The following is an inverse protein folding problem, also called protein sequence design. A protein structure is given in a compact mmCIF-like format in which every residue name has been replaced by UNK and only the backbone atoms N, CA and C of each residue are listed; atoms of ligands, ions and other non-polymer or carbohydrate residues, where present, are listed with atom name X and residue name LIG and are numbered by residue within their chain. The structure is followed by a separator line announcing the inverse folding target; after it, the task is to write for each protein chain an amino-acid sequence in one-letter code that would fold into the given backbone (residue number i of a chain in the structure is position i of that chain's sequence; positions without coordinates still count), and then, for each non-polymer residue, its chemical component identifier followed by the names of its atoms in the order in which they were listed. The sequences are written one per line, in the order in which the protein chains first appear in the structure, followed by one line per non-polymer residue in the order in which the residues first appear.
data_IF_089510687682
#
_entry.id   IF_089510687682
#
_cell.length_a   1.000
_cell.length_b   1.000
_cell.length_c   1.000
_cell.angle_alpha   90.00
_cell.angle_beta   90.00
_cell.angle_gamma   90.00
#
_symmetry.space_group_name_H-M   'P 1'
#
loop_
_entity.id
_entity.type
_entity.pdbx_description
1 polymer ?
#
# COMPACT_ATOMS: atom_id res chain seq x y z
N UNK A 1 1.45 27.20 -33.61
CA UNK A 1 1.39 27.95 -32.21
C UNK A 1 2.19 26.90 -31.13
N UNK A 2 1.59 25.51 -30.83
CA UNK A 2 2.69 25.01 -29.53
C UNK A 2 3.90 25.74 -29.59
N UNK A 3 4.75 25.25 -31.19
CA UNK A 3 5.93 25.80 -31.10
C UNK A 3 6.32 27.00 -30.44
N UNK A 4 5.92 28.01 -30.65
CA UNK A 4 5.38 29.43 -30.77
C UNK A 4 5.07 29.73 -28.76
N UNK A 5 4.72 29.17 -28.53
CA UNK A 5 4.14 29.41 -27.17
C UNK A 5 5.14 28.30 -26.31
N UNK A 6 6.31 27.32 -26.78
CA UNK A 6 7.20 27.23 -26.07
C UNK A 6 8.31 28.13 -26.33
N UNK A 7 8.46 28.68 -27.03
CA UNK A 7 9.25 29.65 -27.47
C UNK A 7 9.31 31.05 -26.81
N UNK A 8 7.86 31.42 -26.48
CA UNK A 8 8.08 32.59 -26.07
C UNK A 8 6.21 32.45 -25.27
N UNK A 9 6.51 32.49 -23.84
CA UNK A 9 5.03 32.22 -23.10
C UNK A 9 4.29 33.41 -23.32
N UNK A 10 4.62 34.65 -23.67
CA UNK A 10 3.87 36.20 -23.99
C UNK A 10 2.82 35.64 -25.33
N UNK A 11 2.95 34.62 -26.06
CA UNK A 11 1.98 34.01 -26.98
C UNK A 11 0.83 34.04 -26.54
N UNK A 12 0.54 33.35 -24.94
CA UNK A 12 -1.02 32.95 -24.19
C UNK A 12 -1.80 34.21 -24.64
N UNK A 13 -1.37 35.21 -24.23
CA UNK A 13 -2.41 36.57 -24.32
C UNK A 13 -2.86 36.31 -25.59
N UNK A 14 -2.39 36.12 -26.77
CA UNK A 14 -2.98 36.24 -27.91
C UNK A 14 -3.74 35.17 -28.58
N UNK A 15 -3.66 34.07 -27.59
CA UNK A 15 -4.49 33.00 -27.87
C UNK A 15 -6.38 32.57 -27.95
N UNK A 16 -6.20 34.22 -26.97
CA UNK A 16 -7.34 34.79 -26.35
C UNK A 16 -7.96 35.25 -28.17
N UNK A 17 -7.33 35.94 -28.02
CA UNK A 17 -7.79 37.15 -29.58
C UNK A 17 -8.27 35.94 -30.99
N UNK A 18 -7.11 34.84 -31.16
CA UNK A 18 -7.30 33.72 -32.15
C UNK A 18 -8.32 32.38 -31.77
N UNK A 19 -8.44 32.59 -30.84
CA UNK A 19 -9.55 31.46 -30.31
C UNK A 19 -11.15 31.88 -30.46
N UNK A 20 -11.43 33.64 -30.12
CA UNK A 20 -12.48 34.33 -30.34
C UNK A 20 -12.44 34.48 -31.61
N UNK A 21 -11.70 34.74 -32.52
CA UNK A 21 -11.79 34.71 -33.78
C UNK A 21 -12.08 33.23 -34.56
N UNK A 22 -11.61 32.21 -34.31
CA UNK A 22 -11.87 31.15 -34.50
C UNK A 22 -13.46 30.82 -34.82
N UNK A 23 -13.83 31.08 -33.21
CA UNK A 23 -15.50 30.68 -32.68
C UNK A 23 -15.92 31.39 -34.02
N UNK A 24 -16.09 32.72 -33.72
CA UNK A 24 -16.59 33.89 -34.81
C UNK A 24 -16.56 33.43 -35.72
N UNK A 25 -15.69 32.80 -36.79
CA UNK A 25 -15.42 32.22 -38.27
C UNK A 25 -16.48 31.12 -38.52
N UNK A 26 -17.04 30.33 -37.19
CA UNK A 26 -18.23 29.46 -37.45
C UNK A 26 -19.47 29.88 -37.07
N UNK A 27 -19.58 31.23 -37.24
CA UNK A 27 -20.72 31.48 -36.74
C UNK A 27 -22.00 31.61 -37.91
N UNK A 28 -21.04 32.55 -38.90
CA UNK A 28 -21.64 32.97 -40.43
C UNK A 28 -22.07 31.87 -41.01
N UNK A 29 -20.94 30.65 -41.14
CA UNK A 29 -21.38 29.05 -41.81
C UNK A 29 -23.08 29.13 -41.06
N UNK A 30 -22.96 28.58 -39.91
CA UNK A 30 -23.71 28.34 -38.73
C UNK A 30 -25.60 29.05 -39.26
N UNK A 31 -24.95 30.09 -39.57
CA UNK A 31 -26.15 31.22 -39.41
C UNK A 31 -26.71 30.93 -41.00
N UNK A 32 -26.20 31.06 -41.63
CA UNK A 32 -26.29 30.42 -43.01
C UNK A 32 -27.12 29.27 -43.73
N UNK A 33 -26.56 27.96 -42.95
CA UNK A 33 -27.09 27.03 -42.51
C UNK A 33 -28.44 26.85 -42.16
N UNK A 34 -28.52 27.97 -40.72
CA UNK A 34 -30.05 27.95 -40.25
C UNK A 34 -31.11 28.87 -41.06
N UNK A 35 -29.97 29.98 -42.16
CA UNK A 35 -31.00 30.31 -42.79
C UNK A 35 -31.71 29.99 -44.08
N UNK A 36 -31.17 28.60 -44.50
CA UNK A 36 -31.62 27.45 -45.07
C UNK A 36 -32.20 26.44 -45.01
N UNK A 37 -32.73 26.68 -43.77
CA UNK A 37 -33.75 25.20 -42.93
C UNK A 37 -33.53 24.27 -42.79
N UNK A 38 -31.90 23.87 -43.45
CA UNK A 38 -31.20 22.85 -43.27
C UNK A 38 -31.20 21.91 -42.37
N UNK A 39 -31.71 20.39 -42.29
CA UNK A 39 -31.73 19.09 -41.23
C UNK A 39 -30.49 19.55 -40.77
N UNK A 40 -29.25 19.91 -41.52
CA UNK A 40 -28.03 19.52 -41.06
C UNK A 40 -27.71 20.44 -40.14
N UNK A 41 -28.40 21.55 -39.41
CA UNK A 41 -27.29 22.48 -38.65
C UNK A 41 -26.67 21.93 -37.28
N UNK A 42 -27.88 20.71 -37.01
CA UNK A 42 -26.95 20.29 -35.66
C UNK A 42 -25.96 19.46 -36.12
N UNK A 43 -25.96 18.66 -36.94
CA UNK A 43 -24.95 17.63 -36.75
C UNK A 43 -23.19 18.59 -37.51
N UNK A 44 -23.69 19.72 -38.20
CA UNK A 44 -22.36 20.34 -38.66
C UNK A 44 -22.19 21.14 -37.54
N UNK A 45 -22.98 21.80 -36.89
CA UNK A 45 -22.53 22.46 -35.40
C UNK A 45 -21.92 21.93 -34.81
N UNK A 46 -22.06 20.20 -34.46
CA UNK A 46 -21.18 19.74 -33.19
C UNK A 46 -20.10 18.78 -33.91
N UNK A 47 -20.12 19.13 -35.19
CA UNK A 47 -18.96 18.30 -35.44
C UNK A 47 -17.80 19.38 -35.68
N UNK A 48 -18.14 20.27 -36.42
CA UNK A 48 -17.08 21.10 -36.04
C UNK A 48 -16.66 22.31 -34.84
N UNK A 49 -17.52 22.26 -33.72
CA UNK A 49 -17.42 22.56 -32.68
C UNK A 49 -16.71 21.96 -31.80
N UNK A 50 -16.68 20.83 -32.40
CA UNK A 50 -16.01 19.35 -31.36
C UNK A 50 -14.51 19.63 -31.85
N UNK A 51 -14.73 19.40 -33.04
CA UNK A 51 -13.17 19.79 -33.70
C UNK A 51 -12.32 20.98 -33.39
N UNK A 52 -12.72 22.28 -33.50
CA UNK A 52 -12.52 23.44 -32.71
C UNK A 52 -11.99 23.49 -31.30
N UNK A 53 -13.48 22.89 -29.90
CA UNK A 53 -12.69 22.32 -29.09
C UNK A 53 -11.18 21.35 -28.87
N UNK A 54 -11.29 20.56 -29.91
CA UNK A 54 -10.04 19.62 -29.63
C UNK A 54 -9.14 20.22 -30.11
N UNK A 55 -8.75 21.26 -31.02
CA UNK A 55 -7.60 22.33 -31.65
C UNK A 55 -7.04 23.28 -30.16
N UNK A 56 -8.28 23.97 -29.50
CA UNK A 56 -7.93 24.76 -29.01
C UNK A 56 -7.34 23.73 -27.08
N UNK A 57 -7.77 22.82 -27.18
CA UNK A 57 -7.67 21.65 -26.19
C UNK A 57 -5.95 21.21 -25.89
N UNK A 58 -5.50 20.87 -27.36
CA UNK A 58 -4.20 20.56 -28.09
C UNK A 58 -3.45 21.78 -27.89
N UNK A 59 -3.48 22.99 -28.27
CA UNK A 59 -2.90 23.94 -27.68
C UNK A 59 -2.19 24.75 -26.64
N UNK A 60 -3.48 24.14 -25.59
CA UNK A 60 -3.38 24.73 -24.40
C UNK A 60 -2.89 23.66 -23.33
N UNK A 61 -3.05 22.33 -24.47
CA UNK A 61 -2.14 20.89 -23.51
C UNK A 61 -0.70 21.43 -23.31
N UNK A 62 -0.24 22.21 -24.20
CA UNK A 62 1.50 22.51 -24.33
C UNK A 62 1.95 22.86 -22.69
N UNK A 63 0.84 24.39 -22.51
CA UNK A 63 1.09 24.93 -21.40
C UNK A 63 1.26 24.23 -20.24
N UNK A 64 0.86 23.21 -19.69
CA UNK A 64 1.34 22.25 -18.43
C UNK A 64 2.18 21.31 -18.83
N UNK A 65 2.97 21.10 -19.96
CA UNK A 65 3.66 20.05 -20.73
C UNK A 65 5.00 20.91 -20.03
N UNK A 66 5.15 22.22 -20.80
CA UNK A 66 6.11 23.29 -20.87
C UNK A 66 6.27 24.01 -19.09
N UNK A 67 4.94 24.10 -18.27
CA UNK A 67 4.96 24.60 -17.15
C UNK A 67 5.89 23.08 -16.21
N UNK A 68 6.10 21.90 -16.67
CA UNK A 68 6.60 20.82 -15.99
C UNK A 68 8.09 20.43 -16.16
N UNK A 69 8.00 20.96 -17.55
CA UNK A 69 9.53 20.90 -18.15
C UNK A 69 10.21 21.92 -17.41
N UNK A 70 9.78 23.55 -17.51
CA UNK A 70 10.29 24.70 -16.35
C UNK A 70 10.65 24.28 -15.04
N UNK A 71 9.54 23.92 -14.16
CA UNK A 71 9.80 23.67 -13.39
C UNK A 71 11.25 22.44 -12.92
N UNK A 72 11.09 21.80 -13.36
CA UNK A 72 13.23 20.86 -13.61
C UNK A 72 13.95 21.60 -13.47
N UNK A 73 14.00 23.35 -14.03
CA UNK A 73 15.19 23.77 -14.17
C UNK A 73 15.15 25.14 -13.03
N UNK A 74 15.68 26.20 -12.65
CA UNK A 74 16.10 26.66 -11.67
C UNK A 74 14.95 28.17 -11.55
N UNK A 75 14.39 27.84 -10.65
CA UNK A 75 13.12 28.73 -9.55
C UNK A 75 13.36 30.36 -10.21
N UNK A 76 14.12 31.16 -10.33
CA UNK A 76 13.83 32.52 -10.43
C UNK A 76 13.44 33.12 -12.16
N UNK A 77 14.09 32.86 -13.04
CA UNK A 77 13.73 33.44 -14.57
C UNK A 77 12.74 32.77 -14.91
N UNK A 78 12.12 31.49 -14.12
CA UNK A 78 11.09 30.45 -14.65
C UNK A 78 9.87 30.96 -14.16
N UNK A 79 9.81 31.59 -12.75
CA UNK A 79 8.59 31.98 -12.01
C UNK A 79 7.53 33.01 -13.26
N UNK A 80 8.45 33.77 -13.71
CA UNK A 80 7.81 34.49 -14.67
C UNK A 80 7.60 34.21 -15.86
N UNK A 81 7.75 33.16 -16.63
CA UNK A 81 7.17 32.63 -17.63
C UNK A 81 5.87 31.91 -17.00
N UNK A 82 5.83 30.77 -15.81
CA UNK A 82 4.86 30.63 -15.16
C UNK A 82 3.69 31.88 -15.09
N UNK A 83 4.23 32.67 -14.57
CA UNK A 83 2.67 33.45 -13.84
C UNK A 83 2.35 33.93 -15.63
N UNK A 84 3.35 34.57 -16.53
CA UNK A 84 2.21 34.65 -17.28
C UNK A 84 1.55 33.68 -18.21
N UNK A 85 2.00 32.80 -18.11
CA UNK A 85 1.04 31.59 -18.86
C UNK A 85 -0.30 31.65 -18.09
N UNK A 86 -0.19 31.57 -16.84
CA UNK A 86 -1.11 31.40 -16.08
C UNK A 86 -2.00 33.30 -15.45
N UNK A 87 -1.89 33.95 -15.48
CA UNK A 87 -2.38 35.32 -16.37
C UNK A 87 -2.71 35.03 -17.67
N UNK A 88 -2.40 35.14 -18.33
CA UNK A 88 -2.78 34.97 -19.71
C UNK A 88 -4.55 34.28 -19.87
N UNK A 89 -4.02 33.14 -19.54
CA UNK A 89 -5.37 31.97 -19.18
C UNK A 89 -6.05 32.71 -18.27
N UNK A 90 -5.77 32.61 -16.96
CA UNK A 90 -6.91 33.59 -16.32
C UNK A 90 -8.12 34.63 -17.40
N UNK A 91 -6.81 35.56 -17.36
CA UNK A 91 -7.65 36.67 -18.75
C UNK A 91 -8.57 36.26 -19.37
N UNK A 92 -8.64 35.31 -19.98
CA UNK A 92 -9.64 34.67 -21.03
C UNK A 92 -10.90 34.12 -19.99
N UNK A 93 -12.33 35.01 -20.38
CA UNK A 93 -13.28 34.46 -19.87
C UNK A 93 -13.41 33.22 -20.62
N UNK A 94 -14.75 32.58 -20.16
CA UNK A 94 -15.54 31.58 -20.70
C UNK A 94 -16.06 31.76 -22.00
N UNK A 95 -15.81 31.29 -23.07
CA UNK A 95 -16.10 31.31 -24.58
C UNK A 95 -16.39 30.35 -24.92
N UNK A 96 -17.98 30.46 -25.67
CA UNK A 96 -18.93 29.90 -26.37
C UNK A 96 -18.17 29.48 -27.86
N UNK A 97 -17.86 28.33 -27.90
CA UNK A 97 -17.42 27.51 -29.34
C UNK A 97 -18.47 26.67 -29.90
N UNK A 98 -19.53 27.46 -30.78
CA UNK A 98 -20.83 26.96 -30.87
C UNK A 98 -21.88 26.85 -29.73
N UNK A 99 -21.77 25.00 -30.08
CA UNK A 99 -23.03 24.65 -28.89
C UNK A 99 -22.29 24.17 -27.20
N UNK A 100 -20.75 24.38 -27.35
CA UNK A 100 -19.62 24.01 -26.15
C UNK A 100 -19.29 25.53 -25.60
N UNK A 101 -19.67 25.68 -24.31
CA UNK A 101 -18.89 26.25 -23.36
C UNK A 101 -17.47 26.11 -22.98
N UNK A 102 -16.44 26.59 -23.41
CA UNK A 102 -14.82 26.25 -23.14
C UNK A 102 -14.59 27.05 -21.28
N UNK A 103 -14.40 26.66 -20.18
CA UNK A 103 -13.42 27.08 -19.49
C UNK A 103 -12.02 26.88 -19.41
N UNK A 104 -11.57 28.08 -19.53
CA UNK A 104 -10.11 28.08 -19.74
C UNK A 104 -9.23 28.07 -18.43
N UNK A 105 -9.83 28.14 -17.11
CA UNK A 105 -9.28 27.82 -15.73
C UNK A 105 -9.69 26.11 -16.20
N UNK A 106 -10.54 25.78 -15.99
CA UNK A 106 -10.88 24.40 -15.88
C UNK A 106 -10.02 23.54 -16.92
N UNK A 107 -9.73 23.96 -18.30
CA UNK A 107 -9.13 23.08 -19.12
C UNK A 107 -7.07 23.44 -18.61
N UNK A 108 -6.79 24.50 -17.96
CA UNK A 108 -5.40 24.61 -17.15
C UNK A 108 -5.66 23.78 -15.87
N UNK A 109 -6.32 23.20 -15.31
CA UNK A 109 -6.45 22.80 -14.31
C UNK A 109 -6.59 20.98 -14.99
N UNK A 110 -7.40 20.40 -15.69
CA UNK A 110 -7.28 19.43 -16.16
C UNK A 110 -5.97 18.86 -16.82
N UNK A 111 -5.35 20.03 -17.60
CA UNK A 111 -4.08 19.77 -18.13
C UNK A 111 -2.88 19.54 -17.52
N UNK A 112 -3.07 20.25 -16.51
CA UNK A 112 -2.00 20.24 -15.27
C UNK A 112 -1.86 19.06 -14.22
N UNK A 113 -3.54 18.54 -14.03
CA UNK A 113 -3.92 17.03 -13.65
C UNK A 113 -3.08 15.88 -14.41
N UNK A 114 -3.55 16.30 -15.76
CA UNK A 114 -3.05 15.11 -16.60
C UNK A 114 -1.25 15.10 -16.93
N UNK A 115 -1.33 16.12 -16.75
CA UNK A 115 0.54 15.98 -17.17
C UNK A 115 1.18 15.53 -15.86
N UNK A 116 0.62 16.01 -14.71
CA UNK A 116 1.24 15.40 -13.40
C UNK A 116 0.72 14.01 -13.83
N UNK A 117 0.05 12.98 -13.78
CA UNK A 117 -0.46 12.02 -13.66
C UNK A 117 0.54 10.94 -15.11
N UNK A 118 0.79 11.48 -15.76
CA UNK A 118 1.69 11.29 -16.72
C UNK A 118 3.47 11.62 -16.32
N UNK A 119 3.88 12.23 -15.76
CA UNK A 119 5.30 12.07 -14.94
C UNK A 119 4.91 11.51 -13.90
N UNK A 120 4.20 10.81 -12.80
CA UNK A 120 4.40 10.28 -11.86
C UNK A 120 4.50 8.83 -12.00
N UNK A 121 3.00 8.38 -13.10
CA UNK A 121 3.24 6.91 -14.30
C UNK A 121 4.59 6.82 -14.94
N UNK A 122 5.12 7.81 -15.09
CA UNK A 122 6.38 7.03 -16.05
C UNK A 122 7.61 7.37 -15.10
N UNK A 123 7.86 7.79 -14.61
CA UNK A 123 8.52 7.97 -12.94
C UNK A 123 8.57 6.54 -12.74
N UNK A 124 7.46 6.24 -11.59
CA UNK A 124 7.11 4.80 -11.30
C UNK A 124 6.98 3.65 -12.41
N UNK A 125 7.07 3.71 -13.38
CA UNK A 125 6.81 2.59 -14.92
C UNK A 125 8.74 2.44 -14.97
N UNK A 126 9.43 3.63 -14.81
CA UNK A 126 10.78 3.51 -15.20
C UNK A 126 11.76 3.49 -13.86
N UNK A 127 11.31 3.72 -13.40
CA UNK A 127 12.18 4.13 -11.34
C UNK A 127 11.77 2.57 -10.94
N UNK A 128 11.09 1.80 -10.95
CA UNK A 128 10.71 0.69 -10.39
C UNK A 128 11.05 -0.72 -11.36
N UNK A 129 12.21 -0.60 -11.91
CA UNK A 129 12.59 -1.86 -12.60
C UNK A 129 13.80 -2.66 -12.37
N UNK A 130 13.53 -3.50 -11.88
CA UNK A 130 14.70 -4.26 -10.70
C UNK A 130 15.70 -5.36 -11.56
N UNK A 131 16.75 -6.00 -11.59
CA UNK A 131 16.97 -6.96 -12.28
C UNK A 131 17.27 -8.31 -11.00
N UNK A 132 16.63 -9.00 -11.28
CA UNK A 132 16.55 -10.51 -10.78
C UNK A 132 17.90 -11.05 -10.56
N UNK A 133 18.76 -10.64 -11.48
CA UNK A 133 19.67 -11.06 -11.32
C UNK A 133 20.91 -10.33 -10.30
N UNK A 134 20.46 -9.67 -9.57
CA UNK A 134 21.36 -8.44 -8.63
C UNK A 134 22.07 -8.39 -7.52
N UNK A 135 23.20 -9.31 -7.13
CA UNK A 135 23.64 -9.93 -5.65
C UNK A 135 23.13 -8.59 -4.54
N UNK A 136 23.35 -7.26 -4.82
CA UNK A 136 23.06 -6.45 -3.70
C UNK A 136 21.71 -6.06 -4.22
N UNK A 137 20.69 -6.08 -3.45
CA UNK A 137 19.21 -5.64 -3.35
C UNK A 137 19.51 -4.44 -4.05
N UNK A 138 18.49 -4.17 -5.35
CA UNK A 138 18.21 -2.55 -5.88
C UNK A 138 17.39 -1.39 -5.31
N UNK A 139 16.72 -2.79 -4.28
CA UNK A 139 14.97 -2.09 -4.32
C UNK A 139 15.40 -0.65 -3.37
N UNK A 140 16.65 -0.09 -2.01
CA UNK A 140 16.33 0.95 -1.27
C UNK A 140 17.58 1.79 -2.30
N UNK A 141 18.51 1.60 -3.08
CA UNK A 141 18.28 2.99 -3.67
C UNK A 141 17.59 3.69 -5.03
N UNK A 142 16.72 2.68 -5.48
CA UNK A 142 15.66 2.61 -6.51
C UNK A 142 14.94 3.72 -5.61
N UNK A 143 13.87 3.32 -4.69
CA UNK A 143 12.91 3.68 -3.73
C UNK A 143 13.58 5.33 -3.23
N UNK A 144 14.92 4.97 -3.40
CA UNK A 144 15.25 6.72 -2.72
C UNK A 144 15.59 7.63 -3.86
N UNK A 145 15.94 7.29 -4.76
CA UNK A 145 16.42 7.58 -6.49
C UNK A 145 14.56 8.56 -6.80
N UNK A 146 13.78 7.30 -6.74
CA UNK A 146 12.55 7.57 -6.58
C UNK A 146 11.49 8.88 -5.91
N UNK A 147 11.74 8.17 -4.88
CA UNK A 147 11.61 9.57 -3.89
C UNK A 147 11.83 11.04 -3.62
N UNK A 148 13.16 11.16 -4.26
CA UNK A 148 13.79 12.34 -4.99
C UNK A 148 13.07 12.52 -5.79
N UNK A 149 12.39 11.95 -6.80
CA UNK A 149 11.68 12.55 -7.78
C UNK A 149 10.49 13.17 -7.72
N UNK A 150 9.71 12.48 -6.57
CA UNK A 150 8.38 12.15 -6.27
C UNK A 150 8.06 13.82 -5.12
N UNK A 151 9.49 14.01 -4.63
CA UNK A 151 9.33 14.85 -3.58
C UNK A 151 9.89 16.73 -4.53
N UNK A 152 10.56 16.40 -5.55
CA UNK A 152 10.46 17.17 -6.38
C UNK A 152 9.42 17.43 -7.27
N UNK A 153 8.74 16.80 -7.79
CA UNK A 153 7.37 17.13 -7.78
C UNK A 153 5.99 17.79 -6.79
N UNK A 154 6.13 17.20 -5.90
CA UNK A 154 5.51 17.61 -4.72
C UNK A 154 5.48 19.33 -4.07
N UNK A 155 6.99 19.66 -4.12
CA UNK A 155 7.34 21.19 -3.90
C UNK A 155 6.81 21.56 -4.68
N UNK A 156 7.08 21.14 -6.77
CA UNK A 156 7.01 22.05 -7.57
C UNK A 156 5.33 22.74 -7.72
N UNK A 157 4.42 21.81 -6.89
CA UNK A 157 2.97 21.90 -7.01
C UNK A 157 2.57 23.00 -5.74
N UNK A 158 3.37 22.40 -5.36
CA UNK A 158 3.39 24.19 -3.86
C UNK A 158 3.90 25.25 -4.21
N UNK A 159 5.17 25.27 -5.27
CA UNK A 159 5.28 26.91 -5.86
C UNK A 159 4.79 27.20 -6.61
N UNK A 160 3.39 26.40 -7.23
CA UNK A 160 2.51 26.62 -8.54
C UNK A 160 1.30 27.28 -7.77
N UNK A 161 0.81 26.79 -6.95
CA UNK A 161 -0.27 26.84 -6.08
C UNK A 161 -0.97 28.54 -6.08
N UNK A 162 -0.31 28.88 -5.80
CA UNK A 162 -0.88 30.12 -6.21
C UNK A 162 -0.71 31.19 -6.75
N UNK A 163 -0.11 30.81 -8.20
CA UNK A 163 0.08 31.03 -9.22
C UNK A 163 -1.17 31.02 -9.97
N UNK A 164 -1.75 29.53 -10.14
CA UNK A 164 -2.66 28.95 -10.90
C UNK A 164 -3.81 29.14 -10.37
N UNK A 165 -3.57 29.62 -9.22
CA UNK A 165 -5.06 29.35 -8.20
C UNK A 165 -6.10 28.28 -7.66
N UNK A 166 -5.13 27.03 -7.65
CA UNK A 166 -5.49 25.27 -7.23
C UNK A 166 -4.81 25.17 -6.86
N UNK A 167 -5.92 24.15 -5.54
CA UNK A 167 -5.36 23.49 -4.38
C UNK A 167 -4.33 22.56 -5.01
N UNK A 168 -2.68 22.39 -4.70
CA UNK A 168 -1.99 21.79 -5.22
C UNK A 168 -2.12 20.52 -4.40
N UNK A 169 -1.70 20.34 -3.02
CA UNK A 169 -1.95 19.16 -2.05
C UNK A 169 -2.82 18.28 -2.36
N UNK A 170 -4.13 18.90 -3.21
CA UNK A 170 -6.04 18.34 -2.86
C UNK A 170 -5.29 17.43 -4.07
N UNK A 171 -4.90 18.20 -5.08
CA UNK A 171 -4.77 17.34 -6.52
C UNK A 171 -3.10 16.13 -6.98
N UNK A 172 -2.30 16.72 -5.56
CA UNK A 172 -1.44 16.03 -5.61
C UNK A 172 -2.05 14.38 -4.88
N UNK A 173 -2.90 14.40 -4.01
CA UNK A 173 -2.96 13.46 -3.20
C UNK A 173 -4.51 12.53 -3.77
N UNK A 174 -5.05 13.10 -4.99
CA UNK A 174 -6.06 12.76 -5.16
C UNK A 174 -5.55 11.73 -6.58
N UNK A 175 -5.06 12.37 -7.37
CA UNK A 175 -4.46 11.86 -8.26
C UNK A 175 -3.09 10.65 -8.17
N UNK A 176 -2.22 11.17 -7.47
CA UNK A 176 -1.25 9.93 -7.03
C UNK A 176 -2.06 8.56 -6.22
N UNK A 177 -3.39 9.08 -5.53
CA UNK A 177 -3.84 7.80 -4.67
C UNK A 177 -4.73 7.12 -5.84
N UNK A 178 -5.16 7.76 -6.65
CA UNK A 178 -5.92 7.47 -8.21
C UNK A 178 -4.87 6.62 -9.08
N UNK A 179 -4.03 6.29 -9.07
CA UNK A 179 -3.05 6.17 -9.77
C UNK A 179 -2.18 4.75 -9.00
N UNK A 180 -2.21 4.76 -8.12
CA UNK A 180 -1.35 3.99 -7.24
C UNK A 180 -2.96 2.59 -7.01
N UNK A 181 -3.97 2.98 -7.05
CA UNK A 181 -5.17 2.06 -6.78
C UNK A 181 -5.80 1.86 -8.22
N UNK A 182 -5.42 2.36 -9.54
CA UNK A 182 -5.68 2.08 -10.87
C UNK A 182 -4.38 0.50 -11.16
N UNK A 183 -3.49 0.83 -10.68
CA UNK A 183 -2.09 -0.26 -10.80
C UNK A 183 -2.56 -1.50 -9.94
N UNK A 184 -2.63 -1.20 -8.78
CA UNK A 184 -3.24 -2.44 -8.03
C UNK A 184 -4.50 -3.15 -8.96
N UNK A 185 -5.49 -2.64 -9.09
CA UNK A 185 -6.66 -3.13 -9.46
C UNK A 185 -5.93 -3.73 -10.81
N UNK A 186 -5.42 -3.39 -11.83
CA UNK A 186 -4.65 -3.64 -12.58
C UNK A 186 -4.17 -5.19 -13.00
N UNK A 187 -3.34 -4.74 -11.75
CA UNK A 187 -1.96 -6.19 -11.65
C UNK A 187 -3.09 -7.44 -10.70
N UNK A 188 -4.34 -6.85 -10.01
CA UNK A 188 -5.14 -7.76 -9.45
C UNK A 188 -5.63 -8.46 -10.19
N UNK A 189 -6.28 -8.03 -11.31
CA UNK A 189 -6.55 -8.90 -12.39
C UNK A 189 -6.12 -10.46 -12.47
N UNK A 190 -5.06 -10.48 -12.36
CA UNK A 190 -4.28 -11.81 -12.35
C UNK A 190 -5.13 -12.90 -11.49
N UNK A 191 -5.67 -12.66 -10.35
CA UNK A 191 -5.94 -13.25 -9.60
C UNK A 191 -7.75 -13.18 -9.43
N UNK A 192 -8.07 -13.07 -10.47
CA UNK A 192 -9.88 -12.29 -10.33
C UNK A 192 -10.30 -13.15 -11.94
N UNK A 193 -11.21 -14.40 -11.58
CA UNK A 193 -11.91 -14.85 -12.42
C UNK A 193 -12.81 -13.69 -13.51
N UNK A 194 -12.97 -12.64 -13.08
CA UNK A 194 -13.77 -11.68 -13.95
C UNK A 194 -12.86 -10.49 -13.99
N UNK A 195 -12.06 -10.38 -15.26
CA UNK A 195 -11.26 -8.85 -15.18
C UNK A 195 -12.00 -7.58 -15.51
N UNK A 196 -11.37 -6.85 -15.05
CA UNK A 196 -12.12 -5.33 -14.71
C UNK A 196 -10.97 -4.77 -15.78
N UNK A 197 -11.50 -4.38 -17.01
CA UNK A 197 -11.29 -3.23 -18.31
C UNK A 197 -10.89 -2.44 -17.80
N UNK A 198 -10.24 -1.76 -18.95
CA UNK A 198 -10.03 -0.31 -18.05
C UNK A 198 -10.92 0.54 -18.37
N UNK A 199 -11.69 0.60 -19.12
CA UNK A 199 -13.37 1.02 -19.86
C UNK A 199 -14.21 1.10 -18.05
N UNK A 200 -13.98 -0.11 -17.21
CA UNK A 200 -14.97 -0.23 -16.12
C UNK A 200 -14.11 -0.07 -15.10
N UNK A 201 -13.34 0.38 -14.96
CA UNK A 201 -12.26 0.61 -13.91
C UNK A 201 -12.57 2.42 -13.17
N UNK A 202 -12.95 2.28 -11.97
CA UNK A 202 -13.43 3.08 -11.53
C UNK A 202 -12.56 4.46 -11.23
N UNK A 203 -11.07 4.30 -10.98
CA UNK A 203 -10.10 5.43 -11.27
C UNK A 203 -9.73 5.86 -12.71
N UNK A 204 -10.43 5.66 -13.15
CA UNK A 204 -10.22 5.59 -15.32
C UNK A 204 -11.14 6.85 -15.39
N UNK A 205 -10.39 8.09 -15.83
CA UNK A 205 -11.08 9.45 -16.28
C UNK A 205 -11.10 9.38 -17.71
N UNK A 206 -12.26 9.79 -18.14
CA UNK A 206 -12.44 10.16 -19.50
C UNK A 206 -11.77 11.54 -19.91
N UNK A 207 -11.57 12.58 -19.00
CA UNK A 207 -10.71 13.89 -18.82
C UNK A 207 -9.16 13.10 -18.47
N UNK A 208 -9.10 12.73 -17.49
CA UNK A 208 -7.71 12.57 -17.73
C UNK A 208 -7.50 11.24 -17.17
N UNK A 209 -7.27 10.56 -18.23
CA UNK A 209 -6.93 9.06 -18.50
C UNK A 209 -5.20 9.13 -17.95
N UNK A 210 -5.27 7.32 -16.84
CA UNK A 210 -4.37 6.96 -16.60
C UNK A 210 -3.57 6.84 -17.79
N UNK A 211 -1.82 6.82 -18.35
CA UNK A 211 -1.24 6.50 -18.91
C UNK A 211 -0.86 4.49 -18.84
N UNK A 212 -1.13 3.54 -19.95
CA UNK A 212 -0.93 2.66 -20.03
C UNK A 212 0.35 1.96 -20.28
N UNK A 213 1.47 1.64 -20.24
CA UNK A 213 2.56 1.12 -20.45
C UNK A 213 3.19 -0.66 -20.98
N UNK A 214 3.25 -0.28 -21.88
CA UNK A 214 3.70 -2.15 -22.22
C UNK A 214 4.32 -2.62 -20.97
N UNK A 215 4.61 -4.13 -21.09
CA UNK A 215 4.90 -4.86 -19.38
C UNK A 215 6.40 -4.99 -20.19
N UNK A 216 7.27 -4.62 -19.22
CA UNK A 216 8.50 -5.08 -19.01
C UNK A 216 9.37 -6.52 -18.88
N UNK A 217 8.50 -7.09 -18.44
CA UNK A 217 8.47 -8.79 -17.94
C UNK A 217 7.44 -9.61 -17.94
N UNK A 218 7.38 -10.52 -18.51
CA UNK A 218 6.26 -11.56 -18.28
C UNK A 218 6.05 -11.63 -17.52
N UNK A 219 6.08 -11.50 -16.14
CA UNK A 219 5.58 -11.82 -14.92
C UNK A 219 4.43 -11.00 -14.26
N UNK A 220 5.05 -9.33 -14.57
CA UNK A 220 3.99 -7.94 -14.17
C UNK A 220 3.60 -7.82 -15.15
N UNK A 221 1.86 -6.81 -14.59
CA UNK A 221 1.25 -6.21 -15.59
C UNK A 221 2.01 -4.71 -15.60
N UNK A 222 2.24 -4.42 -14.04
CA UNK A 222 2.50 -3.34 -14.02
C UNK A 222 4.15 -3.16 -12.90
N UNK A 223 4.25 -1.54 -12.75
CA UNK A 223 5.24 -1.26 -11.74
C UNK A 223 4.81 -1.92 -10.65
N UNK A 224 4.11 -1.71 -9.77
CA UNK A 224 3.14 -2.34 -8.61
C UNK A 224 3.60 -4.13 -8.43
N UNK A 225 2.94 -4.82 -9.67
CA UNK A 225 4.31 -6.11 -9.68
C UNK A 225 5.55 -6.66 -9.36
N UNK A 226 6.20 -5.43 -10.05
CA UNK A 226 7.33 -5.62 -10.55
C UNK A 226 7.95 -5.48 -8.75
N UNK A 227 7.30 -4.02 -8.03
CA UNK A 227 8.06 -4.02 -6.67
C UNK A 227 7.74 -5.02 -5.46
N UNK A 228 6.08 -5.55 -5.66
CA UNK A 228 5.77 -6.54 -5.43
C UNK A 228 6.76 -7.84 -5.31
N UNK A 229 6.89 -8.32 -6.38
CA UNK A 229 8.09 -9.37 -6.79
C UNK A 229 9.57 -9.06 -5.85
N UNK A 230 9.92 -7.95 -5.82
CA UNK A 230 11.32 -7.09 -5.54
C UNK A 230 10.93 -7.16 -4.39
N UNK A 231 10.44 -7.06 -3.37
CA UNK A 231 9.63 -6.97 -2.07
C UNK A 231 9.82 -8.68 -1.84
N UNK A 232 9.00 -9.48 -2.27
CA UNK A 232 9.08 -11.04 -2.14
C UNK A 232 10.75 -11.89 -1.83
N UNK A 233 11.28 -11.44 -3.05
CA UNK A 233 12.82 -11.05 -3.40
C UNK A 233 13.59 -11.12 -2.43
N UNK A 234 13.47 -10.14 -1.57
CA UNK A 234 14.48 -9.63 -0.60
C UNK A 234 14.13 -10.13 0.34
N UNK A 235 12.46 -10.33 1.00
CA UNK A 235 11.79 -11.31 1.84
C UNK A 235 11.42 -12.99 1.11
N UNK A 236 12.79 -13.23 0.37
CA UNK A 236 12.42 -14.47 0.68
C UNK A 236 12.84 -15.76 1.27
N UNK A 237 12.18 -16.74 1.33
CA UNK A 237 12.34 -17.59 2.59
C UNK A 237 13.86 -18.30 2.56
N UNK A 238 14.29 -19.34 1.22
CA UNK A 238 15.40 -19.76 0.71
C UNK A 238 16.75 -18.61 1.14
N UNK A 239 16.37 -17.41 1.06
CA UNK A 239 17.90 -16.19 0.87
C UNK A 239 17.59 -15.30 2.07
N UNK A 240 17.05 -15.11 3.13
CA UNK A 240 16.51 -14.24 4.17
C UNK A 240 15.90 -14.74 5.18
N UNK A 241 16.64 -14.00 6.32
CA UNK A 241 16.09 -14.11 7.69
C UNK A 241 15.84 -12.86 8.01
N UNK A 242 14.98 -12.84 8.83
CA UNK A 242 14.40 -11.50 9.38
C UNK A 242 15.00 -11.55 10.97
N UNK A 243 15.82 -10.39 11.77
CA UNK A 243 15.80 -10.22 13.04
C UNK A 243 15.43 -9.45 13.62
N UNK A 244 14.67 -9.55 14.91
CA UNK A 244 13.41 -8.54 15.29
C UNK A 244 13.98 -7.62 15.90
N UNK A 245 15.05 -8.08 16.75
CA UNK A 245 15.74 -7.03 17.58
C UNK A 245 15.97 -5.68 16.12
N UNK A 246 16.42 -5.98 15.75
CA UNK A 246 16.83 -4.61 14.17
C UNK A 246 15.60 -4.65 13.14
N UNK A 247 14.56 -5.02 13.45
CA UNK A 247 13.46 -4.62 12.44
C UNK A 247 14.35 -5.11 10.66
N UNK A 248 14.58 -5.86 10.44
CA UNK A 248 15.51 -6.06 9.35
C UNK A 248 15.58 -7.12 8.75
N UNK A 249 15.61 -7.80 7.37
CA UNK A 249 15.84 -8.53 6.48
C UNK A 249 18.00 -9.07 6.30
N UNK A 250 17.95 -10.02 6.58
CA UNK A 250 19.28 -10.37 6.46
C UNK A 250 19.57 -11.11 5.52
N UNK A 251 20.71 -11.24 4.54
CA UNK A 251 20.74 -12.48 3.79
C UNK A 251 20.87 -13.75 4.06
N UNK A 252 20.36 -14.57 4.51
CA UNK A 252 20.76 -16.31 4.79
C UNK A 252 19.76 -17.34 4.49
N UNK A 253 19.78 -18.35 4.21
CA UNK A 253 19.36 -19.35 3.29
C UNK A 253 18.12 -20.49 4.15
N UNK A 254 16.84 -19.57 4.35
CA UNK A 254 15.87 -19.97 5.80
C UNK A 254 14.84 -20.71 4.48
N UNK A 255 13.57 -21.33 4.94
CA UNK A 255 12.38 -22.05 4.28
C UNK A 255 10.86 -21.92 4.52
N UNK A 256 10.56 -20.69 5.65
CA UNK A 256 9.53 -20.55 5.44
C UNK A 256 8.64 -19.25 5.16
N UNK A 257 7.68 -19.79 4.32
CA UNK A 257 6.95 -18.52 3.29
C UNK A 257 5.97 -17.72 4.09
N UNK A 258 5.15 -18.62 4.48
CA UNK A 258 3.77 -17.97 5.57
C UNK A 258 4.10 -17.53 6.37
N UNK A 259 5.00 -17.87 7.26
CA UNK A 259 6.04 -16.88 8.92
C UNK A 259 6.66 -15.63 7.97
N UNK A 260 7.51 -15.35 6.83
CA UNK A 260 7.86 -14.41 6.43
C UNK A 260 7.07 -12.90 5.99
N UNK A 261 5.66 -13.88 5.51
CA UNK A 261 4.72 -12.85 5.04
C UNK A 261 4.05 -12.19 6.15
N UNK A 262 3.85 -12.79 7.56
CA UNK A 262 3.57 -12.17 8.21
C UNK A 262 4.39 -11.42 9.41
N UNK A 263 5.75 -11.59 8.87
CA UNK A 263 6.23 -10.63 9.36
C UNK A 263 6.00 -9.29 8.71
N UNK A 264 6.24 -9.43 7.51
CA UNK A 264 6.09 -8.16 6.29
C UNK A 264 5.58 -7.28 6.71
N UNK A 265 3.67 -8.55 6.86
CA UNK A 265 3.00 -7.71 7.25
C UNK A 265 2.82 -6.74 8.46
N UNK A 266 3.47 -7.31 9.45
CA UNK A 266 3.71 -6.72 11.06
C UNK A 266 4.49 -5.59 10.69
N UNK A 267 5.64 -5.37 9.87
CA UNK A 267 6.78 -4.08 9.60
C UNK A 267 5.64 -3.24 8.97
N UNK A 268 4.91 -3.27 7.83
CA UNK A 268 3.99 -3.04 7.03
C UNK A 268 3.20 -2.03 8.01
N UNK A 269 2.38 -2.70 8.73
CA UNK A 269 1.08 -2.07 10.12
C UNK A 269 2.64 -1.29 10.69
N UNK A 270 3.40 -1.55 11.61
CA UNK A 270 4.16 -0.62 12.39
C UNK A 270 4.77 0.45 11.72
N UNK A 271 4.85 0.80 10.49
CA UNK A 271 4.99 1.57 10.40
C UNK A 271 4.17 2.90 9.38
N UNK A 272 3.34 1.84 8.86
CA UNK A 272 1.88 2.79 8.67
C UNK A 272 1.84 3.72 9.84
N UNK A 273 1.55 2.83 11.08
CA UNK A 273 1.22 3.07 12.12
C UNK A 273 1.89 4.56 12.89
N UNK A 274 3.29 4.41 12.52
CA UNK A 274 4.48 4.93 13.25
C UNK A 274 4.29 6.51 12.69
N UNK A 275 3.99 6.35 11.03
CA UNK A 275 3.89 7.81 10.09
C UNK A 275 2.00 8.40 10.89
N UNK A 276 1.62 7.77 10.83
CA UNK A 276 -0.12 8.10 11.01
C UNK A 276 0.16 8.73 12.21
N UNK A 277 1.02 8.45 13.34
CA UNK A 277 1.25 8.89 14.51
C UNK A 277 1.89 10.53 13.99
N UNK A 278 2.80 10.09 13.68
CA UNK A 278 3.25 11.63 13.43
C UNK A 278 2.72 12.63 12.79
N UNK A 279 1.96 11.68 11.46
CA UNK A 279 1.56 13.28 10.90
C UNK A 279 0.16 13.14 11.13
N UNK A 280 -0.50 12.72 12.05
CA UNK A 280 -2.22 12.80 11.91
C UNK A 280 -2.32 12.01 13.44
N UNK A 281 -1.78 12.82 14.32
CA UNK A 281 -2.09 12.25 15.76
C UNK A 281 -3.37 12.12 16.66
N UNK A 282 -4.32 13.02 16.19
CA UNK A 282 -5.46 13.05 16.60
C UNK A 282 -6.66 12.21 15.84
N UNK A 283 -6.41 11.93 14.87
CA UNK A 283 -6.82 10.83 13.74
C UNK A 283 -6.40 9.82 14.64
N UNK A 284 -5.55 9.23 14.45
CA UNK A 284 -5.20 8.13 15.25
C UNK A 284 -5.76 8.02 16.77
N UNK A 285 -5.28 9.22 17.92
CA UNK A 285 -6.02 8.73 18.76
C UNK A 285 -8.12 8.80 18.58
N UNK A 286 -8.52 9.85 17.78
CA UNK A 286 -9.82 9.67 18.03
C UNK A 286 -10.12 8.05 17.23
N UNK A 287 -9.44 7.19 16.18
CA UNK A 287 -9.69 5.87 15.95
C UNK A 287 -9.74 5.00 16.92
N UNK A 288 -8.36 4.79 18.02
CA UNK A 288 -8.44 3.97 19.02
C UNK A 288 -8.98 4.27 20.11
N UNK A 289 -9.59 5.84 20.32
CA UNK A 289 -10.49 5.70 21.52
C UNK A 289 -11.62 4.98 20.79
N UNK A 290 -11.99 5.48 19.49
CA UNK A 290 -13.56 4.50 18.85
C UNK A 290 -13.62 3.07 18.73
N UNK A 291 -12.24 2.72 18.42
CA UNK A 291 -12.49 1.19 18.68
C UNK A 291 -12.02 0.67 19.82
N UNK A 292 -11.68 0.99 21.11
CA UNK A 292 -11.66 0.23 22.10
C UNK A 292 -13.11 1.12 23.23
N UNK A 293 -14.05 1.90 22.26
CA UNK A 293 -15.33 2.12 23.41
C UNK A 293 -16.15 1.16 22.53
N UNK A 294 -16.02 0.63 21.28
CA UNK A 294 -17.06 -0.08 20.44
C UNK A 294 -16.57 -1.66 20.95
N UNK A 295 -15.10 -1.77 21.28
CA UNK A 295 -15.14 -3.24 21.74
C UNK A 295 -15.72 -3.52 23.22
N UNK A 296 -15.25 -1.81 24.14
CA UNK A 296 -15.89 -2.19 25.60
C UNK A 296 -17.63 -2.62 25.77
N UNK A 297 -18.17 -1.75 24.08
CA UNK A 297 -19.72 -1.80 23.95
C UNK A 297 -20.02 -3.42 23.95
N UNK A 298 -19.32 -4.10 22.74
CA UNK A 298 -19.52 -5.45 22.27
C UNK A 298 -19.32 -6.21 23.85
N UNK A 299 -18.47 -6.50 24.26
CA UNK A 299 -17.87 -7.05 25.99
C UNK A 299 -18.90 -6.81 26.82
N UNK A 300 -19.60 -5.11 26.84
CA UNK A 300 -21.20 -5.40 27.80
C UNK A 300 -21.98 -6.13 27.48
N UNK A 301 -22.19 -6.04 25.98
CA UNK A 301 -23.37 -6.38 25.89
C UNK A 301 -23.16 -8.14 25.81
N UNK A 302 -21.95 -8.94 25.43
CA UNK A 302 -21.67 -10.08 26.05
C UNK A 302 -22.02 -10.67 27.81
N UNK A 303 -22.17 -9.50 28.16
CA UNK A 303 -21.97 -9.89 29.62
C UNK A 303 -23.41 -9.67 30.04
N UNK A 304 -24.09 -8.65 29.17
CA UNK A 304 -25.31 -8.42 29.31
C UNK A 304 -26.59 -7.76 28.34
N UNK A 305 -27.16 -9.07 27.54
CA UNK A 305 -27.94 -9.08 26.72
C UNK A 305 -29.04 -7.78 26.15
N UNK A 306 -28.88 -7.01 27.60
CA UNK A 306 -30.04 -6.29 27.13
C UNK A 306 -29.17 -4.52 26.49
N UNK A 307 -27.75 -4.43 26.33
CA UNK A 307 -27.35 -3.73 26.00
C UNK A 307 -26.80 -3.58 24.26
N UNK A 308 -26.63 -1.97 23.86
CA UNK A 308 -27.10 -2.22 22.68
C UNK A 308 -25.97 -3.05 22.21
N UNK A 309 -25.87 -3.85 20.87
CA UNK A 309 -25.12 -4.09 20.15
C UNK A 309 -24.85 -3.75 18.54
N UNK A 310 -23.62 -3.85 17.59
CA UNK A 310 -23.75 -3.16 16.30
C UNK A 310 -24.29 -3.68 15.68
N UNK A 311 -25.80 -3.99 14.95
CA UNK A 311 -26.36 -5.06 13.87
C UNK A 311 -25.64 -5.27 12.97
N UNK A 312 -25.67 -6.01 12.04
CA UNK A 312 -25.10 -6.73 10.75
C UNK A 312 -25.25 -5.62 10.03
N UNK A 313 -26.72 -5.22 9.46
CA UNK A 313 -26.91 -3.92 8.90
C UNK A 313 -25.97 -2.95 9.23
N UNK A 314 -25.27 -2.51 10.09
CA UNK A 314 -24.59 -1.15 10.47
C UNK A 314 -23.31 -1.17 9.93
N UNK A 315 -23.05 -0.55 8.89
CA UNK A 315 -22.14 -0.40 8.17
C UNK A 315 -20.86 0.18 9.11
N UNK A 316 -20.66 0.21 10.65
CA UNK A 316 -20.10 1.04 11.44
C UNK A 316 -18.38 -0.11 11.40
N UNK A 317 -18.50 -1.21 11.50
CA UNK A 317 -18.06 -2.43 11.62
C UNK A 317 -17.05 -2.40 11.04
N UNK A 318 -17.73 -2.39 9.84
CA UNK A 318 -16.27 -2.45 8.31
C UNK A 318 -15.94 -1.02 8.00
N UNK A 319 -16.33 0.31 8.27
CA UNK A 319 -16.20 1.53 7.34
C UNK A 319 -14.77 1.41 9.02
N UNK A 320 -15.33 1.52 9.82
CA UNK A 320 -13.88 1.55 11.40
C UNK A 320 -12.89 0.50 10.55
N UNK A 321 -12.99 -0.50 10.39
CA UNK A 321 -12.17 -1.67 10.07
C UNK A 321 -11.27 -1.39 9.10
N UNK A 322 -11.75 -0.45 8.03
CA UNK A 322 -11.20 -0.23 6.97
C UNK A 322 -9.94 1.23 7.76
N UNK A 323 -10.60 1.93 7.87
CA UNK A 323 -9.69 3.02 8.63
C UNK A 323 -8.66 2.58 9.74
N UNK A 324 -8.85 1.56 10.41
CA UNK A 324 -7.53 1.03 11.22
C UNK A 324 -6.73 0.24 10.10
N UNK A 325 -7.15 -1.18 9.81
CA UNK A 325 -6.23 -1.37 8.62
C UNK A 325 -5.48 -0.63 7.69
N UNK A 326 -6.21 0.89 7.53
CA UNK A 326 -5.22 2.30 6.45
C UNK A 326 -3.90 2.88 7.67
N UNK A 327 -4.81 2.77 9.23
CA UNK A 327 -3.79 3.61 9.55
C UNK A 327 -2.55 2.38 10.74
N UNK A 328 -2.75 0.91 9.70
CA UNK A 328 -2.03 -0.03 11.08
C UNK A 328 -2.27 0.21 12.22
N UNK A 329 -3.77 -0.17 12.35
CA UNK A 329 -4.18 -0.13 13.74
C UNK A 329 -4.73 -1.80 13.54
N UNK A 330 -4.35 -2.87 13.25
CA UNK A 330 -4.67 -3.87 13.22
C UNK A 330 -3.77 -5.00 13.52
N UNK A 331 -4.07 -6.52 13.91
CA UNK A 331 -3.01 -7.07 14.26
C UNK A 331 -2.89 -8.21 12.82
N UNK A 332 -1.64 -8.07 12.40
CA UNK A 332 -1.73 -9.23 10.86
C UNK A 332 -1.89 -10.31 11.56
N UNK A 333 -1.20 -10.83 12.60
CA UNK A 333 -1.32 -12.20 12.98
C UNK A 333 -2.84 -13.13 13.54
N UNK A 334 -3.41 -12.06 13.88
CA UNK A 334 -5.07 -12.47 14.64
C UNK A 334 -6.16 -12.14 13.55
N UNK A 335 -5.62 -11.99 11.77
CA UNK A 335 -6.46 -11.61 10.84
C UNK A 335 -6.57 -12.95 10.26
N UNK A 336 -7.89 -13.84 10.22
CA UNK A 336 -8.45 -14.94 9.43
C UNK A 336 -9.07 -14.71 8.22
N UNK A 337 -8.10 -15.47 7.56
CA UNK A 337 -7.99 -14.97 6.00
C UNK A 337 -8.91 -16.27 5.35
N UNK A 338 -9.09 -17.70 6.07
CA UNK A 338 -9.83 -18.50 5.22
C UNK A 338 -10.70 -18.92 6.79
N UNK A 339 -11.98 -19.38 5.96
CA UNK A 339 -12.57 -20.35 7.43
C UNK A 339 -12.71 -21.23 6.87
N UNK A 340 -12.38 -22.30 7.16
CA UNK A 340 -12.48 -24.05 6.38
C UNK A 340 -13.41 -24.87 7.52
N UNK A 341 -13.85 -26.38 7.36
CA UNK A 341 -14.29 -27.03 7.98
C UNK A 341 -13.60 -27.37 9.09
N UNK A 342 -13.91 -27.68 10.48
CA UNK A 342 -13.06 -28.55 11.61
C UNK A 342 -12.54 -29.63 11.05
N UNK A 343 -10.95 -29.72 11.04
CA UNK A 343 -10.55 -30.62 10.84
C UNK A 343 -9.73 -31.30 12.17
N UNK A 344 -10.33 -33.08 12.09
CA UNK A 344 -10.31 -33.53 13.50
C UNK A 344 -8.64 -33.50 13.70
N UNK A 345 -8.28 -34.01 15.21
CA UNK A 345 -6.88 -34.20 15.37
C UNK A 345 -5.96 -32.88 14.74
N UNK A 346 -6.44 -31.91 14.22
CA UNK A 346 -5.35 -31.11 13.41
C UNK A 346 -4.39 -30.74 14.92
N UNK A 347 -4.98 -30.10 16.10
CA UNK A 347 -3.87 -29.82 17.47
C UNK A 347 -2.57 -30.39 17.75
N UNK A 348 -3.12 -31.73 17.67
CA UNK A 348 -2.26 -32.92 17.65
C UNK A 348 -1.06 -33.54 16.90
N UNK A 349 -1.91 -33.02 15.26
CA UNK A 349 -0.37 -33.08 14.35
C UNK A 349 -0.08 -31.89 14.30
N UNK A 350 -0.36 -30.86 14.69
CA UNK A 350 0.56 -29.35 14.81
C UNK A 350 1.22 -29.52 15.92
N UNK A 351 1.34 -30.06 17.19
CA UNK A 351 2.29 -30.16 18.30
C UNK A 351 3.49 -31.27 17.62
N UNK A 352 2.72 -32.26 17.18
CA UNK A 352 4.06 -33.20 16.28
C UNK A 352 4.82 -32.62 15.25
N UNK A 353 4.19 -31.71 14.69
CA UNK A 353 5.10 -30.95 13.60
C UNK A 353 5.91 -30.16 14.02
N UNK A 354 5.44 -29.30 15.28
CA UNK A 354 6.44 -28.26 16.05
C UNK A 354 7.35 -28.95 16.91
N UNK A 355 7.27 -29.71 17.39
CA UNK A 355 8.32 -30.64 18.05
C UNK A 355 9.72 -31.39 17.49
N UNK A 356 8.73 -31.81 16.31
CA UNK A 356 10.12 -32.55 15.10
C UNK A 356 10.51 -31.68 14.76
N UNK A 357 10.28 -30.80 14.68
CA UNK A 357 11.00 -29.57 13.54
C UNK A 357 12.07 -28.44 14.88
N UNK A 358 11.37 -28.43 16.30
CA UNK A 358 12.30 -27.75 17.07
C UNK A 358 13.60 -28.70 17.63
N UNK A 359 13.17 -30.19 17.53
CA UNK A 359 14.68 -30.85 17.29
C UNK A 359 16.33 -30.07 16.56
N UNK A 360 15.42 -29.35 15.36
CA UNK A 360 16.52 -28.93 14.54
C UNK A 360 17.29 -27.99 14.91
N UNK A 361 16.42 -27.22 16.02
CA UNK A 361 16.88 -25.81 16.21
C UNK A 361 17.60 -25.74 17.29
N UNK A 362 18.27 -24.48 17.69
CA UNK A 362 19.52 -24.49 18.80
C UNK A 362 19.12 -22.98 19.18
N UNK A 363 18.01 -22.40 20.62
CA UNK A 363 17.86 -20.85 21.00
C UNK A 363 19.62 -20.45 21.24
N UNK A 364 19.52 -19.13 20.89
CA UNK A 364 20.90 -18.79 21.26
C UNK A 364 20.55 -17.28 22.05
N UNK A 365 20.86 -17.22 23.14
CA UNK A 365 20.74 -15.71 24.04
C UNK A 365 21.44 -14.57 23.72
N UNK A 366 22.11 -14.51 22.84
CA UNK A 366 22.60 -13.38 22.57
C UNK A 366 21.79 -12.31 21.69
N UNK A 367 20.69 -13.58 20.48
CA UNK A 367 19.86 -13.04 19.79
C UNK A 367 18.31 -13.20 20.01
N UNK A 368 18.06 -13.92 21.22
CA UNK A 368 17.06 -14.14 21.67
C UNK A 368 15.98 -14.73 21.11
N UNK A 369 16.53 -15.61 20.23
CA UNK A 369 15.56 -16.47 19.05
C UNK A 369 16.48 -17.71 18.79
N UNK A 370 15.27 -18.75 17.94
CA UNK A 370 15.65 -19.79 17.88
C UNK A 370 16.34 -19.82 16.07
N UNK A 371 17.65 -20.62 15.98
CA UNK A 371 18.34 -20.61 15.43
C UNK A 371 18.62 -22.08 14.31
N UNK A 372 18.66 -22.08 13.24
CA UNK A 372 19.02 -23.69 12.88
C UNK A 372 20.26 -24.24 13.07
N UNK A 373 20.21 -25.90 13.62
CA UNK A 373 21.47 -26.57 13.82
C UNK A 373 22.90 -26.54 12.66
N UNK A 374 22.26 -26.39 11.46
CA UNK A 374 22.94 -27.23 10.05
C UNK A 374 22.97 -26.06 9.09
N UNK A 375 24.08 -25.16 8.59
CA UNK A 375 23.76 -24.17 7.75
C UNK A 375 23.14 -24.45 6.27
N UNK A 376 23.03 -25.29 5.76
CA UNK A 376 22.54 -26.35 4.67
C UNK A 376 21.26 -26.16 4.11
N UNK A 377 20.35 -26.38 5.89
CA UNK A 377 18.90 -26.05 6.04
C UNK A 377 18.42 -25.06 6.68
N UNK A 378 18.70 -24.47 6.72
CA UNK A 378 18.92 -22.97 7.74
C UNK A 378 17.57 -22.67 8.23
N UNK A 379 16.48 -23.11 8.41
CA UNK A 379 14.96 -22.94 8.52
C UNK A 379 15.30 -21.93 9.80
N UNK A 380 14.29 -20.33 9.75
CA UNK A 380 14.58 -19.65 10.60
C UNK A 380 13.35 -20.15 11.60
N UNK A 381 14.01 -19.71 12.88
CA UNK A 381 12.61 -19.97 14.16
C UNK A 381 11.65 -19.08 14.29
N UNK A 382 12.04 -17.78 14.15
CA UNK A 382 10.40 -16.98 14.57
C UNK A 382 10.01 -16.75 12.97
N UNK A 383 10.11 -16.86 11.43
CA UNK A 383 9.15 -17.21 10.75
C UNK A 383 8.53 -19.00 10.89
N UNK A 384 9.05 -19.77 11.47
CA UNK A 384 8.54 -21.41 11.29
C UNK A 384 7.49 -20.94 12.49
N UNK A 385 7.87 -20.30 13.74
CA UNK A 385 6.68 -20.15 14.97
C UNK A 385 5.49 -19.22 14.40
N UNK A 386 5.87 -18.25 13.72
CA UNK A 386 4.56 -17.47 13.19
C UNK A 386 3.51 -18.12 12.21
N UNK A 387 4.66 -18.53 11.43
CA UNK A 387 3.96 -19.77 10.13
C UNK A 387 2.99 -20.42 10.58
N UNK A 388 3.63 -21.37 11.35
CA UNK A 388 2.71 -22.43 12.14
C UNK A 388 1.75 -21.82 13.08
N UNK A 389 1.73 -20.83 14.20
CA UNK A 389 0.42 -20.47 14.61
C UNK A 389 -0.19 -19.72 13.56
N UNK A 390 -0.08 -18.82 12.65
CA UNK A 390 -1.29 -18.01 11.92
C UNK A 390 -1.68 -19.61 11.63
N UNK A 391 -1.28 -20.25 10.86
CA UNK A 391 -2.14 -21.38 10.34
C UNK A 391 -2.98 -22.00 10.96
N UNK A 392 -2.89 -22.46 12.55
CA UNK A 392 -3.27 -22.94 13.64
C UNK A 392 -4.71 -22.13 13.82
N UNK A 393 -4.42 -20.83 13.54
CA UNK A 393 -5.22 -19.58 14.00
C UNK A 393 -6.16 -19.07 12.84
N UNK A 394 -6.45 -20.09 11.63
CA UNK A 394 -7.28 -19.99 10.34
C UNK A 394 -8.49 -21.08 10.77
N UNK A 395 -8.30 -22.03 12.22
CA UNK A 395 -9.50 -22.83 12.48
C UNK A 395 -9.93 -21.84 13.84
N UNK A 396 -10.66 -22.68 14.43
CA UNK A 396 -11.64 -22.67 15.63
C UNK A 396 -10.78 -22.45 16.82
N UNK A 397 -11.14 -21.67 17.84
CA UNK A 397 -9.80 -21.20 18.79
C UNK A 397 -9.59 -22.56 19.57
N UNK A 398 -10.81 -23.14 20.05
CA UNK A 398 -10.28 -24.64 20.68
C UNK A 398 -8.87 -25.10 20.13
N UNK A 399 -8.47 -25.13 19.08
CA UNK A 399 -8.09 -25.61 18.66
C UNK A 399 -6.34 -25.39 19.35
N UNK A 400 -6.13 -23.78 19.08
CA UNK A 400 -5.17 -23.14 19.91
C UNK A 400 -4.71 -23.42 21.46
N UNK A 401 -6.04 -23.94 22.27
CA UNK A 401 -6.26 -23.88 23.50
C UNK A 401 -5.65 -25.48 23.47
N UNK A 402 -5.47 -27.06 22.62
CA UNK A 402 -5.79 -28.15 22.81
C UNK A 402 -4.62 -28.16 22.36
N UNK A 403 -3.58 -27.58 21.30
CA UNK A 403 -2.19 -27.33 21.14
C UNK A 403 -1.06 -26.91 21.85
N UNK A 404 -1.58 -25.88 23.01
CA UNK A 404 -0.78 -25.50 23.88
C UNK A 404 -0.90 -25.95 25.22
N UNK A 405 -2.03 -26.80 25.09
CA UNK A 405 -2.39 -28.09 26.35
C UNK A 405 -1.53 -29.31 25.95
N UNK A 406 -1.11 -30.18 25.08
CA UNK A 406 -0.33 -30.91 24.19
C UNK A 406 0.95 -30.51 24.36
N UNK A 407 1.43 -29.07 24.12
CA UNK A 407 2.79 -28.82 24.28
C UNK A 407 3.52 -28.56 25.95
N UNK A 408 2.45 -28.06 26.34
CA UNK A 408 2.68 -28.32 28.02
C UNK A 408 2.81 -29.53 28.48
N UNK A 409 1.66 -30.45 28.01
CA UNK A 409 2.13 -31.99 28.58
C UNK A 409 3.31 -32.47 27.87
N UNK A 410 3.96 -32.06 26.89
CA UNK A 410 5.07 -32.47 26.90
C UNK A 410 6.38 -32.18 27.41
N UNK A 411 6.15 -30.96 27.51
CA UNK A 411 7.49 -29.83 28.59
C UNK A 411 7.68 -31.05 30.06
N UNK A 412 6.04 -31.04 30.44
CA UNK A 412 5.79 -31.62 31.65
C UNK A 412 6.66 -32.88 31.69
N UNK A 413 6.42 -33.79 30.67
CA UNK A 413 7.10 -35.27 30.57
C UNK A 413 8.79 -34.94 30.58
N UNK A 414 9.00 -34.32 29.37
CA UNK A 414 10.60 -33.72 29.83
C UNK A 414 11.21 -33.72 30.65
N UNK A 415 10.98 -33.02 31.72
CA UNK A 415 11.08 -32.29 33.00
C UNK A 415 11.34 -33.53 34.47
N UNK A 416 10.07 -34.57 34.04
CA UNK A 416 9.86 -35.67 34.47
C UNK A 416 10.87 -36.76 34.22
N UNK A 417 10.75 -36.54 33.29
CA UNK A 417 12.18 -37.95 32.49
C UNK A 417 13.43 -37.67 33.00
N UNK A 418 14.22 -36.48 32.89
CA UNK A 418 15.29 -35.51 33.07
C UNK A 418 15.22 -35.64 34.83
N UNK A 419 15.00 -35.77 35.67
CA UNK A 419 15.76 -35.53 36.89
C UNK A 419 16.10 -34.64 37.51
N UNK A 420 15.25 -33.39 36.67
CA UNK A 420 15.63 -32.04 36.78
C UNK A 420 15.43 -31.62 38.44
N UNK A 421 16.58 -31.64 39.33
CA UNK A 421 16.52 -30.90 40.68
C UNK A 421 15.48 -29.71 40.39
N UNK A 422 14.75 -29.31 41.15
CA UNK A 422 14.35 -28.00 41.57
C UNK A 422 15.03 -26.94 41.49
N UNK A 423 16.12 -26.78 41.70
CA UNK A 423 17.72 -25.62 41.92
C UNK A 423 18.45 -25.51 40.68
N UNK A 424 18.39 -26.27 39.96
CA UNK A 424 19.74 -26.36 38.70
C UNK A 424 18.87 -26.35 37.38
N UNK A 425 18.60 -25.14 36.87
CA UNK A 425 17.88 -25.08 35.33
C UNK A 425 19.07 -25.60 34.56
N UNK A 426 20.19 -26.08 34.75
CA UNK A 426 21.64 -25.79 34.01
C UNK A 426 21.67 -27.44 33.28
N UNK A 427 20.77 -28.08 33.36
CA UNK A 427 20.60 -29.48 32.58
C UNK A 427 19.24 -30.11 32.06
N UNK A 428 18.28 -28.99 31.90
CA UNK A 428 17.03 -29.14 30.89
C UNK A 428 17.64 -29.36 29.10
N UNK A 429 16.95 -30.13 28.62
CA UNK A 429 17.00 -30.54 27.64
C UNK A 429 17.19 -29.23 26.53
N UNK A 430 18.02 -29.51 25.36
CA UNK A 430 18.34 -28.44 24.01
C UNK A 430 16.79 -28.27 23.85
N UNK A 431 16.02 -29.77 23.74
CA UNK A 431 14.38 -29.33 23.17
C UNK A 431 13.28 -29.02 24.13
N UNK A 432 13.61 -28.94 25.05
CA UNK A 432 13.05 -27.85 26.05
C UNK A 432 13.15 -27.08 26.26
N UNK A 433 14.75 -25.94 26.28
CA UNK A 433 14.72 -24.90 25.94
C UNK A 433 14.38 -24.48 24.74
N UNK A 434 14.01 -25.43 23.48
CA UNK A 434 13.77 -24.68 22.23
C UNK A 434 11.90 -24.83 22.53
N UNK A 435 11.44 -25.67 23.28
CA UNK A 435 10.02 -25.05 23.06
C UNK A 435 9.64 -24.21 23.81
N UNK A 436 10.21 -24.01 25.11
CA UNK A 436 10.11 -22.69 25.77
C UNK A 436 10.26 -21.63 25.22
N UNK A 437 11.09 -21.25 24.14
CA UNK A 437 11.54 -20.06 23.49
C UNK A 437 10.41 -20.18 22.74
N UNK A 438 9.87 -21.35 21.97
CA UNK A 438 8.91 -21.30 20.56
C UNK A 438 7.69 -20.54 21.40
N UNK A 439 6.89 -21.10 22.85
CA UNK A 439 6.23 -20.62 23.75
C UNK A 439 6.41 -19.22 23.51
N UNK A 440 7.69 -18.50 24.16
CA UNK A 440 8.00 -16.74 24.28
C UNK A 440 7.49 -16.43 23.19
N UNK A 441 8.34 -16.77 21.47
CA UNK A 441 8.15 -15.93 20.47
C UNK A 441 6.48 -15.52 20.53
N UNK A 442 5.67 -17.00 20.91
CA UNK A 442 4.24 -16.83 20.66
C UNK A 442 3.81 -15.79 21.29
N UNK A 443 4.23 -15.72 23.32
CA UNK A 443 3.77 -14.94 23.62
C UNK A 443 4.27 -13.30 23.35
N UNK A 444 5.38 -13.03 22.51
CA UNK A 444 5.62 -11.94 21.76
C UNK A 444 5.23 -11.17 21.05
N UNK A 445 5.35 -12.70 20.21
CA UNK A 445 4.46 -11.49 19.10
C UNK A 445 3.23 -11.84 18.25
N UNK A 446 2.42 -13.19 19.12
CA UNK A 446 1.23 -13.51 18.39
C UNK A 446 -0.24 -12.91 19.69
N UNK A 447 0.05 -12.39 20.38
CA UNK A 447 -0.75 -11.28 21.46
C UNK A 447 -1.43 -12.31 22.41
N UNK A 448 -0.58 -13.90 22.43
CA UNK A 448 -1.06 -14.92 23.71
C UNK A 448 -0.97 -14.47 24.69
N UNK A 449 -1.87 -14.24 25.61
CA UNK A 449 -1.98 -13.66 27.07
C UNK A 449 -0.70 -14.90 27.48
N UNK A 450 0.09 -14.25 28.43
CA UNK A 450 0.97 -15.40 29.44
C UNK A 450 0.19 -16.38 30.28
N UNK A 451 -0.66 -15.49 30.92
CA UNK A 451 -1.53 -16.37 31.61
C UNK A 451 -2.19 -17.85 30.95
N UNK A 452 -2.83 -17.51 30.01
CA UNK A 452 -2.79 -19.22 29.02
C UNK A 452 -1.88 -19.86 28.86
N UNK A 453 -0.47 -19.37 28.36
CA UNK A 453 0.46 -20.04 28.66
C UNK A 453 0.77 -20.72 29.91
N UNK A 454 0.88 -19.91 31.13
CA UNK A 454 1.40 -20.65 32.60
C UNK A 454 -0.05 -21.75 32.65
N UNK A 455 -1.42 -21.72 32.70
CA UNK A 455 -1.88 -22.70 32.74
C UNK A 455 -1.15 -24.35 32.13
N UNK A 456 -0.50 -24.01 31.54
CA UNK A 456 0.49 -25.21 30.98
C UNK A 456 1.39 -25.58 31.23
N UNK A 457 2.23 -24.71 31.57
CA UNK A 457 3.70 -24.89 31.39
C UNK A 457 3.74 -24.25 32.88
N UNK A 458 4.56 -24.57 33.99
CA UNK A 458 5.04 -24.15 35.14
C UNK A 458 5.56 -22.80 35.43
N UNK A 459 5.47 -21.21 36.05
CA UNK A 459 6.44 -20.29 35.80
C UNK A 459 7.80 -19.95 35.92
N UNK A 460 8.39 -20.85 37.05
CA UNK A 460 9.92 -21.47 37.27
C UNK A 460 10.43 -21.65 35.95
N UNK A 461 10.06 -22.47 35.47
CA UNK A 461 10.50 -23.08 33.75
C UNK A 461 10.41 -21.86 33.03
N UNK A 462 9.72 -21.20 32.75
CA UNK A 462 9.48 -20.02 31.94
C UNK A 462 10.12 -18.99 32.04
N UNK A 463 10.65 -18.79 33.30
CA UNK A 463 11.62 -17.95 33.57
C UNK A 463 13.17 -17.88 33.99
N UNK A 464 13.54 -19.40 34.25
CA UNK A 464 14.74 -19.64 34.08
C UNK A 464 15.30 -19.84 32.85
N UNK A 465 14.98 -20.41 31.97
CA UNK A 465 15.69 -20.35 30.81
C UNK A 465 16.38 -19.37 30.17
N UNK A 466 16.24 -18.38 30.57
CA UNK A 466 16.53 -17.29 29.91
C UNK A 466 18.02 -16.72 30.85
N UNK A 467 18.62 -17.42 32.45
CA UNK A 467 19.13 -17.28 33.00
C UNK A 467 20.29 -18.69 33.26
N UNK A 468 19.76 -19.36 32.06
CA UNK A 468 20.86 -20.59 31.93
C UNK A 468 21.77 -20.23 30.93
N UNK A 469 21.69 -19.27 29.99
CA UNK A 469 22.17 -19.94 28.60
C UNK A 469 22.96 -17.96 28.71
#
# INVERSE_FOLDING_TARGET
MQKGIKSDPSMVIKLRATFLKLATALDLPLLRINQANSPDLVSVSQYYSTELVNYVRKVLHIIPETMFGVLARIVAKLTHSISVFTEGILMMKKTLVGIVQIDPKQLLEDGIRRELVSQVMRALHNGLVFNPRAKPSELVPKLTALGKVMDGYYRSFEYIQDYVSIYGLRVWQEEVSRIVSYNVEQECNAFLRQKVQDWQSVYQSRAIPIPTFPPLDQASVNFIGRLAREVLRVTDPKTTVYVDQSNAWFDTKSHVEIGQMQILRKAIAHELYTTAKFESKDLVAALQTTNDAVLAEIKAHHRDPSKPYPKEDNPLLMELAAYLDWCGLYQPISKIYVTTRPIGNLPLFMMLFTVTHLAKFTYVSSQGGLLSKRGVDSIDGLPFVLGSFTFLKQFHQDNVTQFLAYLGQYVRSLLEEGSVSVTKFSDASVETTNILAYLEILVRHCNVPRKVVLNYVPDYTFDQFRSSS
#
